data_IF_476798416748
#
_entry.id   IF_476798416748
#
_cell.length_a   1.000
_cell.length_b   1.000
_cell.length_c   1.000
_cell.angle_alpha   90.00
_cell.angle_beta   90.00
_cell.angle_gamma   90.00
#
_symmetry.space_group_name_H-M   'P 1'
#
loop_
_entity.id
_entity.type
_entity.pdbx_description
1 polymer ?
#
# COMPACT_ATOMS: atom_id res chain seq x y z
N UNK A 1 11.72 4.75 16.02
CA UNK A 1 13.00 3.82 15.22
C UNK A 1 11.90 3.18 14.67
N UNK A 2 11.90 3.15 13.10
CA UNK A 2 11.30 1.91 12.68
C UNK A 2 12.86 1.29 11.72
N UNK A 3 12.40 -0.32 11.88
CA UNK A 3 13.33 -1.25 11.11
C UNK A 3 13.76 -0.42 9.79
N UNK A 4 14.72 -0.57 9.17
CA UNK A 4 14.40 -0.93 7.53
C UNK A 4 13.67 -2.44 6.92
N UNK A 5 13.09 -2.06 5.88
CA UNK A 5 12.03 -2.74 5.51
C UNK A 5 11.60 -2.56 3.85
N UNK A 6 11.28 -3.66 3.43
CA UNK A 6 11.20 -3.78 2.17
C UNK A 6 9.65 -4.21 1.65
N UNK A 7 8.50 -3.55 1.05
CA UNK A 7 7.15 -3.63 0.73
C UNK A 7 6.87 -4.27 -0.80
N UNK A 8 6.60 -5.04 -0.37
CA UNK A 8 5.84 -5.92 -2.07
C UNK A 8 4.21 -5.27 -1.82
N UNK A 9 3.55 -4.91 -2.38
CA UNK A 9 2.59 -4.70 -2.54
C UNK A 9 1.71 -4.80 -4.14
N UNK A 10 0.51 -5.36 -4.57
CA UNK A 10 -0.04 -5.22 -5.44
C UNK A 10 -1.64 -4.28 -5.00
N UNK A 11 -1.35 -2.80 -6.36
CA UNK A 11 -2.61 -1.70 -6.20
C UNK A 11 -2.08 -0.59 -7.16
N UNK A 12 -3.39 0.06 -6.54
CA UNK A 12 -3.09 1.94 -6.68
C UNK A 12 -1.94 2.67 -5.94
N UNK A 13 -0.96 3.30 -5.94
CA UNK A 13 -0.40 4.40 -5.02
C UNK A 13 -0.49 5.82 -5.66
N UNK A 14 -0.96 6.31 -4.54
CA UNK A 14 -1.06 7.93 -4.42
C UNK A 14 -0.16 8.74 -3.40
N UNK A 15 0.54 9.28 -4.09
CA UNK A 15 1.28 10.28 -3.54
C UNK A 15 0.00 11.05 -2.15
N UNK A 16 0.83 11.93 -1.24
CA UNK A 16 0.13 12.34 -0.57
C UNK A 16 0.82 14.05 -0.33
N UNK A 17 0.06 15.00 -0.05
CA UNK A 17 0.31 16.25 0.18
C UNK A 17 1.33 16.76 1.28
N UNK A 18 2.52 16.51 1.51
CA UNK A 18 3.27 16.82 2.78
C UNK A 18 2.83 17.76 3.68
N UNK A 19 2.06 19.01 2.76
CA UNK A 19 1.37 20.32 3.40
C UNK A 19 0.34 19.88 3.99
N UNK A 20 -0.25 18.71 3.45
CA UNK A 20 -2.09 17.83 4.24
C UNK A 20 -2.10 17.61 5.24
N UNK A 21 -1.30 18.19 6.87
CA UNK A 21 -1.48 17.53 7.74
C UNK A 21 -2.39 16.45 8.20
N UNK A 22 -4.26 17.39 7.67
CA UNK A 22 -5.11 16.69 7.90
C UNK A 22 -5.64 15.69 7.36
N UNK A 23 -5.10 15.53 5.94
CA UNK A 23 -5.09 14.57 5.16
C UNK A 23 -4.17 13.20 5.39
N UNK A 24 -3.18 13.64 5.83
CA UNK A 24 -2.07 12.79 6.43
C UNK A 24 -2.63 11.72 7.72
N UNK A 25 -2.94 12.74 8.68
CA UNK A 25 -3.96 12.24 9.56
C UNK A 25 -5.26 11.03 9.44
N UNK A 26 -5.88 11.62 8.51
CA UNK A 26 -6.99 10.85 7.90
C UNK A 26 -6.32 9.18 7.62
N UNK A 27 -5.36 9.65 7.08
CA UNK A 27 -5.16 8.06 5.95
C UNK A 27 -4.12 7.13 7.74
N UNK A 28 -3.76 7.86 8.73
CA UNK A 28 -3.15 7.21 9.88
C UNK A 28 -4.57 6.38 10.07
N UNK A 29 -5.45 7.00 10.42
CA UNK A 29 -6.59 6.47 11.17
C UNK A 29 -7.61 6.02 10.56
N UNK A 30 -7.00 5.77 9.47
CA UNK A 30 -8.48 5.22 8.43
C UNK A 30 -9.46 5.75 8.29
N UNK A 31 -10.01 6.94 8.16
CA UNK A 31 -10.30 7.96 7.62
C UNK A 31 -11.01 8.36 6.53
N UNK A 32 -9.65 8.41 5.65
CA UNK A 32 -9.22 9.03 4.64
C UNK A 32 -10.64 8.55 3.84
N UNK A 33 -11.31 9.21 2.49
CA UNK A 33 -12.43 8.46 2.35
C UNK A 33 -11.98 7.31 1.33
N UNK A 34 -10.84 7.37 0.36
CA UNK A 34 -9.99 6.62 0.14
C UNK A 34 -9.85 4.90 0.91
N UNK A 35 -9.34 5.18 2.17
CA UNK A 35 -9.49 3.88 2.63
C UNK A 35 -10.24 3.57 3.14
N UNK A 36 -11.80 4.46 3.39
CA UNK A 36 -13.10 3.49 3.75
C UNK A 36 -13.37 2.95 2.52
N UNK A 37 -13.94 3.81 1.16
CA UNK A 37 -14.00 2.92 -0.02
C UNK A 37 -13.34 1.66 -0.47
N UNK A 38 -11.68 1.89 0.43
CA UNK A 38 -10.71 0.32 -0.37
C UNK A 38 -11.49 -0.65 1.17
N UNK A 39 -11.73 -0.36 2.17
CA UNK A 39 -12.41 -1.18 3.28
C UNK A 39 -13.31 -1.61 3.15
N UNK A 40 -14.40 -1.19 2.63
CA UNK A 40 -16.03 -1.79 1.87
C UNK A 40 -15.55 -3.21 0.71
N UNK A 41 -14.85 -2.43 0.27
CA UNK A 41 -14.45 -3.99 -1.07
C UNK A 41 -13.62 -4.58 -0.36
N UNK A 42 -13.12 -4.48 0.81
CA UNK A 42 -12.32 -6.06 0.84
C UNK A 42 -10.84 -5.60 0.40
N UNK A 43 -10.40 -4.27 0.26
CA UNK A 43 -8.70 -4.17 0.26
C UNK A 43 -8.21 -3.57 1.45
N UNK A 44 -7.06 -3.82 1.11
CA UNK A 44 -5.85 -3.20 2.01
C UNK A 44 -5.45 -1.93 2.02
N UNK A 45 -5.04 -0.83 2.85
CA UNK A 45 -4.59 0.45 3.04
C UNK A 45 -3.23 0.40 3.77
N UNK A 46 -2.29 1.06 3.01
CA UNK A 46 -0.99 0.75 3.57
C UNK A 46 -0.39 2.44 3.53
N UNK A 47 -0.63 3.51 4.24
CA UNK A 47 0.81 4.45 4.11
C UNK A 47 1.54 4.63 4.93
N UNK A 48 2.33 5.68 4.65
CA UNK A 48 3.84 5.81 5.18
C UNK A 48 4.27 7.23 4.36
N UNK A 49 5.59 7.36 5.15
CA UNK A 49 6.55 8.26 4.72
C UNK A 49 7.85 7.80 3.68
N UNK A 50 7.89 7.99 2.81
CA UNK A 50 9.04 7.87 2.13
C UNK A 50 10.45 8.35 3.14
N UNK A 51 11.84 7.40 2.40
CA UNK A 51 13.13 8.46 3.77
C UNK A 51 13.70 9.32 2.91
N UNK A 52 14.21 10.04 3.67
CA UNK A 52 14.76 11.64 3.72
C UNK A 52 14.07 12.25 2.61
N UNK A 53 13.15 13.67 3.13
CA UNK A 53 12.56 14.61 2.24
C UNK A 53 11.56 14.05 0.70
N UNK A 54 11.21 12.83 0.32
CA UNK A 54 10.27 12.51 -0.40
C UNK A 54 8.95 12.04 0.49
N UNK A 55 8.21 12.35 -0.52
CA UNK A 55 6.94 12.24 -0.37
C UNK A 55 5.62 11.41 0.62
N UNK A 56 4.98 11.62 0.91
CA UNK A 56 3.69 10.48 2.06
C UNK A 56 3.36 9.98 0.64
N UNK A 57 3.18 8.86 1.25
CA UNK A 57 2.38 7.74 0.33
C UNK A 57 0.81 7.36 0.72
N UNK A 58 0.03 6.42 0.12
CA UNK A 58 -1.14 5.71 0.39
C UNK A 58 -1.46 4.81 -1.07
N UNK A 59 -0.72 3.40 -0.30
CA UNK A 59 -0.87 2.04 -0.80
C UNK A 59 -2.56 1.80 -0.80
N UNK A 60 -3.39 1.62 -1.59
CA UNK A 60 -4.86 0.32 -1.56
C UNK A 60 -4.70 -0.76 -2.70
N UNK A 61 -5.00 -1.35 -2.14
CA UNK A 61 -4.70 -2.98 -2.71
C UNK A 61 -4.26 -3.88 -1.88
N UNK A 62 -3.54 -5.14 -2.43
CA UNK A 62 -3.13 -6.06 -1.63
C UNK A 62 -1.34 -6.33 -1.02
N UNK A 63 -1.16 -6.21 0.66
CA UNK A 63 0.13 -6.65 0.78
C UNK A 63 -0.01 -8.10 0.21
N UNK A 64 1.34 -8.23 -0.52
CA UNK A 64 2.34 -9.48 -0.61
C UNK A 64 3.59 -9.65 -0.21
N UNK A 65 4.19 -8.62 0.23
CA UNK A 65 4.87 -8.71 1.32
C UNK A 65 5.55 -8.23 2.41
N UNK A 66 6.39 -8.35 3.40
CA UNK A 66 7.10 -7.34 4.02
C UNK A 66 8.02 -7.62 4.76
N UNK A 67 9.24 -8.01 3.96
CA UNK A 67 10.58 -8.25 4.32
C UNK A 67 11.27 -7.19 5.06
N UNK A 68 12.26 -7.88 5.92
CA UNK A 68 13.10 -6.33 7.06
C UNK A 68 13.54 -6.93 7.95
N UNK A 69 14.43 -6.42 8.93
CA UNK A 69 14.96 -7.60 10.09
C UNK A 69 14.28 -7.81 10.99
N UNK A 70 12.51 -6.63 11.13
CA UNK A 70 11.84 -6.99 12.07
C UNK A 70 10.67 -7.75 11.35
N UNK A 71 10.61 -7.85 10.29
CA UNK A 71 9.59 -8.49 9.40
C UNK A 71 10.01 -9.78 8.48
N UNK A 72 9.04 -10.46 8.01
CA UNK A 72 9.55 -11.86 7.10
C UNK A 72 10.87 -11.53 6.61
N UNK A 73 11.56 -12.80 6.81
CA UNK A 73 13.12 -12.70 5.78
C UNK A 73 12.91 -13.18 4.63
N UNK A 74 11.78 -13.96 4.41
CA UNK A 74 11.66 -14.25 2.99
C UNK A 74 10.05 -14.15 2.88
N UNK A 75 9.41 -14.23 1.95
CA UNK A 75 8.14 -14.42 1.17
C UNK A 75 8.36 -14.97 -0.28
N UNK A 76 7.44 -16.09 -0.32
CA UNK A 76 6.96 -16.71 -1.30
C UNK A 76 5.54 -16.56 -1.66
N UNK A 77 5.25 -16.34 -2.84
CA UNK A 77 3.84 -16.40 -3.91
C UNK A 77 3.92 -17.31 -4.67
N UNK A 78 3.07 -18.57 -4.73
CA UNK A 78 3.18 -19.33 -6.06
C UNK A 78 2.18 -18.56 -7.12
N UNK A 79 2.99 -18.62 -8.58
CA UNK A 79 2.62 -17.51 -9.83
C UNK A 79 1.15 -18.10 -9.80
N UNK A 80 0.15 -18.93 -9.13
CA UNK A 80 -1.15 -19.01 -9.59
C UNK A 80 -1.57 -18.43 -8.73
N UNK A 81 -1.73 -18.41 -7.74
CA UNK A 81 -1.98 -17.55 -6.12
C UNK A 81 -1.48 -15.83 -6.29
N UNK A 82 -0.42 -15.60 -7.02
CA UNK A 82 -0.40 -14.05 -7.58
C UNK A 82 -1.10 -13.87 -8.67
N UNK A 83 -1.53 -14.46 -9.08
CA UNK A 83 -2.02 -13.95 -11.12
C UNK A 83 -3.84 -14.14 -9.88
N UNK A 84 -4.18 -15.10 -9.19
CA UNK A 84 -5.29 -14.79 -8.27
C UNK A 84 -5.82 -13.45 -7.55
N UNK A 85 -4.23 -13.41 -7.17
CA UNK A 85 -4.57 -12.15 -6.10
C UNK A 85 -4.50 -10.68 -7.18
N UNK A 86 -3.90 -10.71 -8.05
CA UNK A 86 -4.09 -9.66 -8.98
C UNK A 86 -5.56 -9.57 -9.46
N UNK A 87 -5.80 -10.60 -10.11
CA UNK A 87 -7.04 -10.53 -10.28
C UNK A 87 -8.18 -10.11 -9.61
N UNK A 88 -7.94 -10.45 -8.32
CA UNK A 88 -9.18 -10.24 -7.62
C UNK A 88 -8.87 -8.65 -6.91
N UNK A 89 -7.81 -7.76 -6.69
CA UNK A 89 -7.40 -6.97 -6.73
C UNK A 89 -7.82 -5.93 -7.22
N UNK A 90 -8.16 -6.16 -9.08
CA UNK A 90 -8.39 -5.37 -9.96
C UNK A 90 -9.91 -5.26 -9.95
N UNK A 91 -10.62 -6.62 -9.72
CA UNK A 91 -11.91 -6.23 -9.48
C UNK A 91 -12.60 -5.42 -8.34
N UNK A 92 -12.18 -5.65 -7.24
CA UNK A 92 -12.24 -4.60 -6.17
C UNK A 92 -11.54 -3.15 -6.10
N UNK A 93 -11.13 -3.31 -6.92
CA UNK A 93 -10.24 -1.84 -7.08
C UNK A 93 -11.49 -1.12 -8.10
N UNK A 94 -12.05 -1.81 -9.32
CA UNK A 94 -13.06 -1.21 -9.88
C UNK A 94 -14.40 -0.78 -9.18
N UNK A 95 -14.77 -1.76 -8.40
CA UNK A 95 -15.84 -2.05 -7.55
C UNK A 95 -15.73 -0.49 -6.46
N UNK A 96 -14.57 -0.76 -5.45
CA UNK A 96 -14.26 0.69 -5.03
C UNK A 96 -13.94 1.73 -5.90
N UNK A 97 -14.12 1.88 -7.12
CA UNK A 97 -14.50 3.08 -8.11
C UNK A 97 -12.68 3.67 -8.07
N UNK A 98 -11.75 3.00 -7.98
CA UNK A 98 -10.54 3.36 -8.44
C UNK A 98 -10.37 3.33 -9.70
N UNK A 99 -10.41 4.33 -10.37
CA UNK A 99 -9.83 3.94 -12.02
C UNK A 99 -8.35 4.31 -12.55
N UNK A 100 -7.52 3.98 -11.68
CA UNK A 100 -6.08 3.88 -12.04
C UNK A 100 -5.87 2.00 -12.28
N UNK A 101 -5.23 2.05 -12.92
CA UNK A 101 -4.47 1.07 -13.41
C UNK A 101 -3.57 0.52 -11.76
N UNK A 102 -4.01 -0.62 -11.46
CA UNK A 102 -3.55 -1.74 -10.13
C UNK A 102 -1.46 -1.86 -10.78
N UNK A 103 -0.54 -1.81 -10.27
CA UNK A 103 0.58 -2.06 -10.41
C UNK A 103 1.35 -3.04 -8.91
N UNK A 104 2.16 -3.53 -9.49
CA UNK A 104 3.14 -4.14 -8.29
C UNK A 104 4.13 -3.49 -7.71
N UNK A 105 3.83 -2.36 -6.87
CA UNK A 105 5.10 -1.86 -6.19
C UNK A 105 5.99 -2.44 -5.28
N UNK A 106 7.23 -2.39 -5.41
CA UNK A 106 8.16 -2.95 -4.74
C UNK A 106 9.12 -1.43 -4.13
N UNK A 107 8.93 -1.43 -2.94
CA UNK A 107 9.56 -0.57 -1.92
C UNK A 107 10.43 -0.68 -1.18
N UNK A 108 11.86 0.29 -0.70
CA UNK A 108 12.30 -0.23 0.29
C UNK A 108 11.90 0.77 1.30
N UNK A 109 12.16 1.43 2.72
CA UNK A 109 11.80 1.90 3.25
C UNK A 109 12.82 2.03 4.51
N UNK A 110 14.23 2.49 3.99
CA UNK A 110 15.23 1.95 5.47
C UNK A 110 16.03 3.40 6.12
N UNK A 111 15.72 3.81 7.31
CA UNK A 111 16.28 4.47 7.69
C UNK A 111 17.89 4.91 7.85
N UNK A 112 18.61 5.89 7.23
CA UNK A 112 20.02 6.65 7.64
C UNK A 112 19.87 7.35 8.57
#
# INVERSE_FOLDING_TARGET
MGADAFFAFYGVKFALDPEDEAGLDACGDESDPRCLAAKRCGLQTHSGRMTDGEDYFLYIGQRLGWLGLEHDAHAHIPSGLLAQTMAQVDAKLAQAGFGQPAALHLQLEAQY
#
